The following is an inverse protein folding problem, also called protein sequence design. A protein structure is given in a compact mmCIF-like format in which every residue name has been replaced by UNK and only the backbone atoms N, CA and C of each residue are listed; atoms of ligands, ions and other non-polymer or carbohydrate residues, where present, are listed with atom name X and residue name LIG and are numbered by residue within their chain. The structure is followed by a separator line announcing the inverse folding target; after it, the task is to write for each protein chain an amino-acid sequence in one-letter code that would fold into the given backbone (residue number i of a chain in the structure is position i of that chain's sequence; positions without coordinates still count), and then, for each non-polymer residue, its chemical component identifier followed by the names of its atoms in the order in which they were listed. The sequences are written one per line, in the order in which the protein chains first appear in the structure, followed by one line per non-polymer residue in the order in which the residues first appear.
data_IF_453832461856
#
_entry.id   IF_453832461856
#
_cell.length_a   1.000
_cell.length_b   1.000
_cell.length_c   1.000
_cell.angle_alpha   90.00
_cell.angle_beta   90.00
_cell.angle_gamma   90.00
#
_symmetry.space_group_name_H-M   'P 1'
#
loop_
_entity.id
_entity.type
_entity.pdbx_description
1 polymer ?
#
# COMPACT_ATOMS: atom_id res chain seq x y z
N UNK A 1 24.43 -1.16 14.11
CA UNK A 1 26.12 -0.37 13.59
C UNK A 1 26.19 -1.03 12.35
N UNK A 2 27.13 -0.13 11.22
CA UNK A 2 27.15 0.14 10.03
C UNK A 2 28.60 0.04 9.71
N UNK A 3 29.51 -1.28 9.45
CA UNK A 3 30.46 -1.19 9.18
C UNK A 3 31.15 -1.16 7.37
N UNK A 4 31.88 -0.23 7.16
CA UNK A 4 32.63 0.31 5.58
C UNK A 4 33.71 -0.41 5.25
N UNK A 5 34.25 -1.20 4.27
CA UNK A 5 35.34 -2.17 3.97
C UNK A 5 35.13 -1.22 2.18
N UNK A 6 36.87 -1.66 1.68
CA UNK A 6 36.87 -0.70 0.42
C UNK A 6 35.64 -1.13 -0.91
N UNK A 7 34.80 -1.99 -0.77
CA UNK A 7 34.14 -2.00 -1.72
C UNK A 7 32.56 -2.92 -0.80
N UNK A 8 32.49 -2.51 0.23
CA UNK A 8 31.56 -3.48 0.96
C UNK A 8 30.81 -2.61 2.17
N UNK A 9 29.75 -3.33 2.79
CA UNK A 9 29.16 -2.60 4.06
C UNK A 9 28.56 -3.88 4.77
N UNK A 10 28.46 -3.96 6.37
CA UNK A 10 28.14 -4.78 7.33
C UNK A 10 27.24 -3.43 8.15
N UNK A 11 25.95 -4.01 8.11
CA UNK A 11 25.22 -3.31 8.75
C UNK A 11 24.16 -4.48 9.92
N UNK A 12 23.82 -3.95 11.29
CA UNK A 12 23.66 -5.04 12.19
C UNK A 12 22.74 -3.83 13.26
N UNK A 13 21.89 -4.84 13.90
CA UNK A 13 21.17 -3.99 14.82
C UNK A 13 19.90 -4.78 15.38
N UNK A 14 19.58 -4.44 16.34
CA UNK A 14 18.47 -5.38 17.20
C UNK A 14 17.48 -4.03 17.81
N UNK A 15 16.47 -4.34 17.47
CA UNK A 15 14.87 -3.62 17.66
C UNK A 15 14.39 -4.09 18.77
N UNK A 16 13.53 -3.80 19.53
CA UNK A 16 12.43 -4.10 20.55
C UNK A 16 11.20 -2.86 21.01
N UNK A 17 10.11 -3.34 20.25
CA UNK A 17 8.36 -2.86 20.01
C UNK A 17 7.77 -3.21 21.20
N UNK A 18 7.11 -2.23 22.14
CA UNK A 18 5.96 -2.95 22.99
C UNK A 18 4.46 -1.90 22.51
N UNK A 19 3.42 -2.97 22.17
CA UNK A 19 2.58 -2.02 21.69
C UNK A 19 1.39 -2.44 22.68
N UNK A 20 0.54 -1.41 23.36
CA UNK A 20 -0.27 -2.28 24.45
C UNK A 20 -1.69 -1.05 23.47
N UNK A 21 -2.77 -1.56 23.71
CA UNK A 21 -4.35 -1.14 23.29
C UNK A 21 -5.43 -1.59 24.28
N UNK A 22 -6.06 -0.94 25.07
CA UNK A 22 -6.91 -0.72 25.80
C UNK A 22 -8.21 -0.54 25.31
N UNK A 23 -9.01 -1.30 24.60
CA UNK A 23 -10.56 -0.82 24.08
C UNK A 23 -11.31 -1.29 24.97
N UNK A 24 -12.47 -0.01 25.91
CA UNK A 24 -13.65 0.30 26.03
C UNK A 24 -14.91 0.50 25.45
N UNK A 25 -15.50 -0.34 25.53
CA UNK A 25 -17.03 -0.20 24.66
C UNK A 25 -18.17 -0.17 25.99
N UNK A 26 -19.31 0.54 25.94
CA UNK A 26 -20.24 0.85 26.07
C UNK A 26 -21.25 0.97 24.65
N UNK A 27 -22.32 0.13 24.64
CA UNK A 27 -23.78 -0.11 23.71
C UNK A 27 -24.81 0.73 24.39
N UNK A 28 -25.57 1.85 24.00
CA UNK A 28 -26.58 2.05 24.23
C UNK A 28 -27.50 1.48 23.21
N UNK A 29 -28.11 0.87 23.32
CA UNK A 29 -29.82 0.75 22.32
C UNK A 29 -30.91 1.60 23.21
N UNK A 30 -32.35 2.01 22.34
CA UNK A 30 -33.27 2.18 22.86
C UNK A 30 -34.76 1.34 22.15
N UNK A 31 -35.04 0.72 22.94
CA UNK A 31 -35.89 0.30 22.02
C UNK A 31 -37.55 0.92 23.02
N UNK A 32 -38.54 1.64 22.24
CA UNK A 32 -39.69 2.12 22.32
C UNK A 32 -39.50 2.89 24.03
N UNK A 33 -38.40 3.70 23.66
CA UNK A 33 -38.22 5.25 24.75
C UNK A 33 -37.91 4.22 25.77
N UNK A 34 -37.34 2.87 25.94
CA UNK A 34 -36.63 2.16 27.30
C UNK A 34 -35.08 1.75 27.03
N UNK A 35 -34.13 2.58 27.25
CA UNK A 35 -32.71 1.97 27.32
C UNK A 35 -32.37 0.73 27.70
N UNK A 36 -32.00 0.14 26.64
CA UNK A 36 -31.74 -1.78 27.04
C UNK A 36 -30.24 -1.13 27.14
N UNK A 37 -29.41 -1.23 28.23
CA UNK A 37 -28.11 -1.10 28.71
C UNK A 37 -27.62 -2.67 28.63
N UNK A 38 -26.53 -2.32 27.74
CA UNK A 38 -25.69 -3.85 27.54
C UNK A 38 -24.19 -3.75 28.53
N UNK A 39 -23.95 -4.83 28.69
CA UNK A 39 -22.74 -4.72 29.68
C UNK A 39 -21.57 -4.11 28.89
N UNK A 40 -21.10 -3.37 30.06
CA UNK A 40 -19.63 -2.87 28.92
C UNK A 40 -18.67 -4.26 28.97
N UNK A 41 -18.00 -3.59 27.79
CA UNK A 41 -17.00 -4.43 27.02
C UNK A 41 -15.79 -3.92 26.77
N UNK A 42 -14.48 -4.85 27.49
CA UNK A 42 -13.48 -4.49 28.25
C UNK A 42 -12.60 -5.48 27.18
N UNK A 43 -11.47 -4.94 26.22
CA UNK A 43 -10.71 -5.78 25.78
C UNK A 43 -9.21 -5.09 25.71
N UNK A 44 -8.39 -5.83 26.43
CA UNK A 44 -6.66 -5.34 26.23
C UNK A 44 -6.10 -6.22 25.41
N UNK A 45 -5.23 -5.84 24.61
CA UNK A 45 -4.07 -6.18 23.79
C UNK A 45 -2.91 -5.33 23.75
N UNK A 46 -1.59 -6.54 24.49
CA UNK A 46 -0.56 -6.16 24.64
C UNK A 46 0.37 -6.96 23.53
N UNK A 47 1.72 -6.32 22.92
CA UNK A 47 2.19 -7.50 22.18
C UNK A 47 3.98 -6.62 22.52
N UNK A 48 4.75 -7.95 22.63
CA UNK A 48 6.08 -7.32 22.25
C UNK A 48 6.97 -8.10 21.23
N UNK A 49 7.83 -7.44 20.50
CA UNK A 49 8.50 -7.54 19.26
C UNK A 49 9.97 -7.75 19.65
N UNK A 50 10.56 -8.60 19.82
CA UNK A 50 12.22 -7.97 19.96
C UNK A 50 12.43 -9.01 18.41
N UNK A 51 13.85 -8.34 17.57
CA UNK A 51 14.21 -8.23 16.31
C UNK A 51 15.92 -8.23 16.55
N UNK A 52 15.97 -9.12 15.88
CA UNK A 52 17.77 -8.64 15.49
C UNK A 52 17.93 -9.02 14.27
N UNK A 53 18.94 -7.91 12.94
CA UNK A 53 19.02 -8.41 11.67
C UNK A 53 20.72 -8.07 11.75
N UNK A 54 21.26 -8.68 10.97
CA UNK A 54 22.48 -8.50 9.61
C UNK A 54 22.02 -8.42 8.35
N UNK A 55 22.32 -7.43 8.10
CA UNK A 55 23.27 -7.65 6.14
C UNK A 55 24.42 -7.51 5.89
N UNK A 56 24.76 -7.66 4.72
CA UNK A 56 25.82 -7.96 4.13
C UNK A 56 25.66 -7.25 2.58
N UNK A 57 26.21 -5.86 2.25
CA UNK A 57 26.30 -5.71 0.77
C UNK A 57 27.83 -5.46 -0.02
N UNK A 58 28.09 -5.97 -0.91
CA UNK A 58 28.94 -5.73 -1.51
C UNK A 58 29.02 -5.61 -3.05
N UNK A 59 29.97 -4.95 -3.83
CA UNK A 59 30.11 -3.98 -5.15
C UNK A 59 31.13 -5.04 -5.45
N UNK A 60 31.06 -5.39 -7.00
CA UNK A 60 32.07 -6.62 -7.56
C UNK A 60 32.42 -5.75 -8.69
N UNK A 61 33.91 -5.16 -8.93
CA UNK A 61 33.97 -4.60 -9.95
C UNK A 61 33.05 -2.94 -10.01
N UNK A 62 33.09 -2.56 -10.91
CA UNK A 62 31.89 -1.04 -11.67
C UNK A 62 30.57 -1.44 -11.71
N UNK A 63 30.47 -2.86 -12.04
CA UNK A 63 28.45 -3.24 -12.57
C UNK A 63 27.81 -3.84 -11.59
N UNK A 64 28.18 -4.79 -11.07
CA UNK A 64 27.75 -5.60 -10.31
C UNK A 64 27.51 -5.40 -8.25
N UNK A 65 26.42 -5.25 -7.66
CA UNK A 65 26.16 -5.01 -6.64
C UNK A 65 25.24 -6.15 -6.08
N UNK A 66 25.68 -6.83 -4.77
CA UNK A 66 24.90 -7.75 -4.16
C UNK A 66 24.96 -7.74 -2.71
N UNK A 67 23.97 -7.89 -1.98
CA UNK A 67 23.33 -7.70 -0.92
C UNK A 67 22.23 -8.79 -0.63
N UNK A 68 23.04 -9.58 1.17
CA UNK A 68 22.23 -10.53 1.72
C UNK A 68 21.89 -9.84 3.00
N UNK A 69 20.22 -10.38 3.32
CA UNK A 69 20.52 -9.84 4.72
C UNK A 69 18.93 -10.70 5.47
N UNK A 70 18.98 -11.10 6.94
CA UNK A 70 18.69 -12.23 7.68
C UNK A 70 18.29 -11.01 8.87
N UNK A 71 16.77 -11.18 9.08
CA UNK A 71 16.30 -10.19 10.09
C UNK A 71 15.85 -11.68 11.10
N UNK A 72 15.71 -11.93 12.14
CA UNK A 72 15.05 -12.71 12.95
C UNK A 72 13.81 -11.65 13.84
N UNK A 73 12.69 -12.53 14.04
CA UNK A 73 11.99 -11.74 14.98
C UNK A 73 10.77 -12.39 15.98
N UNK A 74 11.19 -12.26 16.95
CA UNK A 74 9.84 -13.38 18.28
C UNK A 74 8.87 -12.22 18.70
N UNK A 75 8.31 -12.65 18.45
CA UNK A 75 7.11 -11.71 18.76
C UNK A 75 5.92 -12.87 20.06
N UNK A 76 5.39 -12.00 21.06
CA UNK A 76 5.03 -12.60 22.51
C UNK A 76 3.58 -11.26 22.48
N UNK A 77 2.40 -11.89 22.13
CA UNK A 77 1.18 -11.13 22.36
C UNK A 77 0.46 -12.08 23.55
N UNK A 78 -0.64 -11.35 24.12
CA UNK A 78 -1.48 -11.42 24.93
C UNK A 78 -2.96 -10.50 24.75
N UNK A 79 -3.69 -11.44 24.37
CA UNK A 79 -5.08 -10.78 24.05
C UNK A 79 -5.94 -10.89 25.63
N UNK A 80 -6.39 -10.09 26.47
CA UNK A 80 -7.47 -10.31 27.64
C UNK A 80 -8.76 -9.83 27.29
N UNK A 81 -9.91 -10.50 27.14
CA UNK A 81 -11.01 -10.06 27.05
C UNK A 81 -12.24 -10.31 28.24
N UNK A 82 -11.52 -8.49 29.41
CA UNK A 82 -12.38 -8.96 30.59
C UNK A 82 -13.75 -9.41 30.72
N UNK A 83 -14.25 -9.13 29.57
CA UNK A 83 -16.35 -9.38 30.10
C UNK A 83 -16.54 -10.62 29.69
N UNK A 84 -15.62 -11.48 28.84
CA UNK A 84 -16.00 -12.85 28.29
C UNK A 84 -14.68 -13.86 29.10
N UNK A 85 -14.14 -12.90 30.41
CA UNK A 85 -13.21 -14.20 30.96
C UNK A 85 -12.15 -14.92 29.95
N UNK A 86 -12.05 -14.19 28.87
CA UNK A 86 -11.10 -15.29 27.87
C UNK A 86 -9.97 -14.55 27.25
N UNK A 87 -9.06 -15.02 27.41
CA UNK A 87 -7.43 -14.54 27.55
C UNK A 87 -6.76 -15.75 26.20
N UNK A 88 -6.18 -15.09 25.46
CA UNK A 88 -5.48 -15.15 23.99
C UNK A 88 -3.93 -15.18 23.99
N UNK A 89 -3.25 -15.96 24.22
CA UNK A 89 -1.58 -15.85 24.51
C UNK A 89 -0.68 -16.51 22.98
N UNK A 90 0.02 -15.75 23.01
CA UNK A 90 0.56 -16.20 21.53
C UNK A 90 2.13 -16.30 21.35
N UNK A 91 3.02 -16.61 20.90
CA UNK A 91 4.41 -16.79 21.00
C UNK A 91 5.12 -17.29 20.19
N UNK A 92 5.70 -16.94 18.54
CA UNK A 92 6.21 -17.12 17.58
C UNK A 92 7.62 -16.76 17.26
N UNK A 93 8.62 -16.89 16.72
CA UNK A 93 10.09 -16.72 15.60
C UNK A 93 9.77 -16.95 14.62
N UNK A 94 10.22 -15.81 13.60
CA UNK A 94 9.90 -15.66 12.33
C UNK A 94 11.22 -15.54 11.47
N UNK A 95 12.16 -16.24 11.29
CA UNK A 95 13.07 -15.58 10.00
C UNK A 95 13.04 -15.12 8.68
N UNK A 96 13.50 -13.68 8.39
CA UNK A 96 13.46 -12.69 6.85
C UNK A 96 14.22 -12.50 6.38
N UNK A 97 14.62 -13.21 5.75
CA UNK A 97 15.77 -13.59 4.46
C UNK A 97 15.69 -12.36 3.60
N UNK A 98 16.83 -11.52 3.00
CA UNK A 98 16.77 -10.77 1.79
C UNK A 98 17.97 -11.00 0.91
N UNK A 99 17.58 -10.96 -0.13
CA UNK A 99 18.37 -11.14 -1.02
C UNK A 99 18.48 -9.72 -2.52
N UNK A 100 19.31 -9.43 -3.06
CA UNK A 100 19.67 -8.28 -4.14
C UNK A 100 20.89 -8.83 -4.92
N UNK A 101 20.38 -8.56 -6.01
CA UNK A 101 21.82 -8.93 -6.95
C UNK A 101 21.56 -7.64 -8.02
N UNK A 102 22.46 -7.15 -8.42
CA UNK A 102 22.17 -5.60 -9.52
C UNK A 102 23.47 -5.73 -10.51
N UNK A 103 23.19 -5.50 -11.57
CA UNK A 103 23.98 -5.22 -12.41
C UNK A 103 23.76 -3.88 -13.26
N UNK A 104 24.95 -3.01 -13.58
CA UNK A 104 24.65 -1.92 -14.19
C UNK A 104 25.79 -1.77 -15.35
N UNK A 105 25.55 -1.57 -16.42
CA UNK A 105 26.02 -1.30 -17.33
C UNK A 105 26.79 0.07 -17.56
N UNK A 106 27.92 0.39 -17.78
CA UNK A 106 28.75 1.24 -18.60
C UNK A 106 27.63 2.01 -19.48
N UNK A 107 27.81 3.57 -19.48
CA UNK A 107 26.96 4.75 -20.52
C UNK A 107 26.37 4.06 -21.45
N UNK A 108 25.40 3.52 -22.30
CA UNK A 108 25.22 3.32 -23.74
C UNK A 108 24.98 4.74 -24.78
N UNK A 109 24.96 4.08 -25.82
CA UNK A 109 24.71 4.90 -27.37
C UNK A 109 24.75 6.56 -26.92
N UNK A 110 23.83 7.08 -27.69
CA UNK A 110 24.02 8.43 -27.76
C UNK A 110 23.44 9.27 -26.68
N UNK A 111 22.88 8.61 -25.93
CA UNK A 111 22.13 9.08 -24.69
C UNK A 111 22.77 9.34 -23.40
N UNK A 112 23.92 8.32 -23.14
CA UNK A 112 25.53 8.36 -22.55
C UNK A 112 24.34 7.45 -21.38
N UNK A 113 23.74 6.65 -21.11
CA UNK A 113 22.68 6.11 -19.99
C UNK A 113 23.25 4.76 -19.82
N UNK A 114 23.50 4.40 -18.49
CA UNK A 114 23.50 2.66 -18.33
C UNK A 114 22.27 2.46 -18.54
N UNK A 115 22.11 0.97 -18.48
CA UNK A 115 21.18 0.23 -18.23
C UNK A 115 21.17 0.03 -16.76
N UNK A 116 20.24 -0.55 -16.13
CA UNK A 116 20.54 -0.73 -14.89
C UNK A 116 19.38 -2.68 -15.07
N UNK A 117 19.30 -3.75 -14.73
CA UNK A 117 19.05 -4.67 -14.17
C UNK A 117 18.90 -5.19 -13.02
N UNK A 118 18.00 -5.64 -11.47
CA UNK A 118 18.85 -6.35 -10.64
C UNK A 118 17.08 -7.02 -10.35
N UNK A 119 17.63 -8.23 -9.53
CA UNK A 119 16.70 -8.81 -8.76
C UNK A 119 16.91 -8.84 -7.83
N UNK A 120 15.86 -9.37 -7.00
CA UNK A 120 15.39 -9.33 -5.47
C UNK A 120 14.88 -10.05 -4.95
N UNK A 121 14.75 -11.07 -3.41
CA UNK A 121 13.92 -11.61 -2.71
C UNK A 121 13.72 -11.26 -1.46
N UNK A 122 12.39 -10.53 -1.29
CA UNK A 122 12.05 -10.45 0.20
C UNK A 122 11.25 -11.75 1.03
N UNK A 123 11.13 -11.99 2.58
CA UNK A 123 10.03 -12.54 3.44
C UNK A 123 9.62 -10.90 4.03
N UNK A 124 8.34 -11.07 4.51
CA UNK A 124 7.77 -10.00 4.87
C UNK A 124 6.88 -10.45 5.97
N UNK A 125 6.01 -10.26 6.88
CA UNK A 125 5.26 -10.13 7.65
C UNK A 125 4.28 -9.28 7.84
N UNK A 126 3.03 -9.58 8.10
CA UNK A 126 1.82 -8.52 8.00
C UNK A 126 0.82 -9.11 9.22
N UNK A 127 1.21 -8.02 10.18
CA UNK A 127 0.35 -8.41 11.26
C UNK A 127 -1.04 -8.07 11.47
N UNK A 128 -2.27 -8.73 12.13
CA UNK A 128 -3.01 -7.97 11.76
C UNK A 128 -3.79 -6.63 12.68
N UNK A 129 -4.55 -5.52 12.24
CA UNK A 129 -4.29 -4.62 13.03
C UNK A 129 -5.23 -4.95 13.96
N UNK A 130 -5.19 -3.93 15.06
CA UNK A 130 -5.63 -4.32 16.48
C UNK A 130 -7.42 -4.32 16.53
N UNK A 131 -7.43 -3.69 15.56
CA UNK A 131 -9.65 -3.31 15.55
C UNK A 131 -9.60 -4.90 15.04
N UNK A 132 -9.09 -5.45 13.87
CA UNK A 132 -9.54 -6.95 13.18
C UNK A 132 -9.23 -7.69 14.54
N UNK A 133 -8.40 -7.73 15.71
CA UNK A 133 -8.81 -8.51 16.82
C UNK A 133 -9.65 -8.37 17.86
N UNK A 134 -9.99 -6.93 17.45
CA UNK A 134 -11.02 -6.81 19.04
C UNK A 134 -12.41 -7.67 18.93
N UNK A 135 -12.73 -7.97 19.58
CA UNK A 135 -14.20 -8.57 19.73
C UNK A 135 -15.65 -8.44 19.58
N UNK A 136 -15.15 -7.44 19.86
CA UNK A 136 -16.69 -6.38 19.66
C UNK A 136 -17.21 -6.72 19.15
N UNK A 137 -18.61 -6.81 18.86
CA UNK A 137 -19.86 -6.59 18.46
C UNK A 137 -20.42 -5.10 17.97
N UNK A 138 -20.03 -5.04 16.43
CA UNK A 138 -20.49 -3.80 15.67
C UNK A 138 -21.62 -3.96 14.99
N UNK A 139 -22.92 -3.53 15.51
CA UNK A 139 -24.10 -3.63 14.13
C UNK A 139 -23.69 -2.60 13.56
N UNK A 140 -24.05 -3.09 12.54
CA UNK A 140 -24.19 -2.43 10.94
C UNK A 140 -25.51 -1.96 10.82
N UNK A 141 -26.59 -2.83 10.92
CA UNK A 141 -27.92 -2.28 11.15
C UNK A 141 -28.91 -3.23 11.82
N UNK A 142 -30.28 -3.40 11.84
CA UNK A 142 -30.94 -4.18 12.46
C UNK A 142 -30.99 -6.20 12.40
N UNK A 143 -30.04 -6.31 10.83
CA UNK A 143 -30.28 -7.55 10.64
C UNK A 143 -28.46 -8.11 10.05
N UNK A 144 -27.45 -7.54 10.96
CA UNK A 144 -25.95 -7.57 10.37
C UNK A 144 -25.14 -6.79 11.49
N UNK A 145 -24.07 -7.68 11.88
CA UNK A 145 -22.81 -7.53 12.59
C UNK A 145 -21.92 -7.71 12.61
N UNK A 146 -21.14 -7.13 12.97
CA UNK A 146 -18.86 -7.20 12.37
C UNK A 146 -18.46 -7.43 13.85
N UNK A 147 -17.82 -8.43 14.00
CA UNK A 147 -16.59 -8.05 15.16
C UNK A 147 -15.08 -8.82 14.72
N UNK A 148 -14.16 -8.51 15.56
CA UNK A 148 -13.14 -8.86 15.32
C UNK A 148 -12.97 -9.96 15.48
N UNK A 149 -11.15 -10.66 15.47
CA UNK A 149 -11.34 -12.47 15.82
C UNK A 149 -9.43 -12.07 16.06
N UNK A 150 -9.77 -12.29 17.47
CA UNK A 150 -8.78 -12.59 18.62
C UNK A 150 -7.84 -13.64 18.02
N UNK A 151 -8.18 -14.59 17.15
CA UNK A 151 -7.78 -15.83 16.97
C UNK A 151 -6.84 -15.93 15.45
N UNK A 152 -6.72 -14.97 14.81
CA UNK A 152 -5.78 -14.59 13.67
C UNK A 152 -4.58 -14.48 13.62
N UNK A 153 -3.54 -15.41 12.42
CA UNK A 153 -2.43 -14.70 12.62
C UNK A 153 -2.10 -14.16 11.72
N UNK A 154 -0.42 -13.86 11.83
CA UNK A 154 0.14 -12.80 10.65
C UNK A 154 0.09 -13.43 9.49
N UNK A 155 0.25 -12.48 8.41
CA UNK A 155 -0.13 -12.70 7.00
C UNK A 155 1.77 -13.14 6.71
N UNK A 156 2.28 -14.39 5.74
CA UNK A 156 3.44 -13.65 5.64
C UNK A 156 3.46 -13.69 3.64
N UNK A 157 4.14 -12.61 3.62
CA UNK A 157 4.66 -12.55 2.13
C UNK A 157 5.50 -12.75 1.65
N UNK A 158 6.21 -13.55 0.63
CA UNK A 158 7.12 -13.98 0.14
C UNK A 158 7.35 -13.53 -1.45
N UNK A 159 8.22 -12.64 -1.98
CA UNK A 159 8.29 -11.29 -2.82
C UNK A 159 9.73 -11.82 -3.86
N UNK A 160 9.78 -11.95 -5.06
CA UNK A 160 10.57 -12.12 -5.77
C UNK A 160 10.58 -10.80 -6.82
N UNK A 161 11.18 -9.73 -6.94
CA UNK A 161 11.36 -9.03 -8.12
C UNK A 161 12.25 -8.87 -9.07
N UNK A 162 11.96 -8.84 -10.32
CA UNK A 162 12.80 -7.91 -11.49
C UNK A 162 12.77 -6.93 -11.85
N UNK A 163 13.62 -6.00 -11.48
CA UNK A 163 13.40 -4.67 -12.34
C UNK A 163 14.43 -4.25 -13.17
N UNK A 164 14.08 -3.80 -14.17
CA UNK A 164 14.94 -3.29 -15.28
C UNK A 164 14.55 -1.58 -15.09
N UNK A 165 15.58 -1.23 -15.61
CA UNK A 165 15.46 0.36 -15.80
C UNK A 165 16.35 0.76 -17.07
N UNK A 166 16.11 2.15 -17.91
CA UNK A 166 16.58 2.64 -19.35
C UNK A 166 16.72 3.80 -18.89
N UNK A 167 17.60 5.07 -19.08
CA UNK A 167 17.76 6.07 -18.99
C UNK A 167 16.56 6.68 -17.58
N UNK A 168 17.09 7.92 -17.31
CA UNK A 168 15.74 8.33 -16.36
C UNK A 168 14.33 8.14 -16.36
N UNK A 169 13.75 7.94 -17.66
CA UNK A 169 12.44 7.80 -18.37
C UNK A 169 12.03 6.36 -17.89
N UNK A 170 12.88 4.94 -18.19
CA UNK A 170 11.88 3.96 -18.41
C UNK A 170 12.64 3.06 -17.06
N UNK A 171 10.70 2.58 -16.28
CA UNK A 171 11.28 1.67 -15.33
C UNK A 171 10.06 0.47 -15.98
N UNK A 172 10.69 -0.71 -15.69
CA UNK A 172 10.17 -2.00 -15.76
C UNK A 172 10.31 -3.09 -15.01
N UNK A 173 9.28 -3.31 -13.96
CA UNK A 173 9.27 -4.22 -12.85
C UNK A 173 8.19 -5.41 -12.93
N UNK A 174 8.70 -6.78 -13.12
CA UNK A 174 8.16 -7.90 -12.82
C UNK A 174 8.39 -8.49 -11.22
N UNK A 175 6.58 -8.43 -10.78
CA UNK A 175 6.50 -9.13 -9.39
C UNK A 175 6.17 -10.81 -9.05
N UNK A 176 7.01 -11.47 -8.52
CA UNK A 176 5.92 -12.91 -8.48
C UNK A 176 6.00 -13.10 -6.45
N UNK A 177 5.10 -12.94 -6.22
CA UNK A 177 4.78 -12.91 -4.76
C UNK A 177 3.45 -13.94 -4.05
N UNK A 178 4.27 -14.28 -3.13
CA UNK A 178 2.91 -15.46 -2.71
C UNK A 178 2.94 -15.31 -1.15
N UNK A 179 1.99 -15.06 -0.68
CA UNK A 179 1.26 -14.27 0.40
C UNK A 179 0.69 -15.47 1.39
N UNK A 180 0.89 -15.99 1.96
CA UNK A 180 0.21 -17.08 3.11
C UNK A 180 -0.62 -16.58 4.03
N UNK A 181 -1.80 -16.97 4.63
CA UNK A 181 -2.59 -16.54 5.74
C UNK A 181 -3.26 -15.35 5.33
N UNK A 182 -3.55 -15.06 4.27
CA UNK A 182 -3.84 -13.97 3.97
C UNK A 182 -5.24 -13.33 4.78
N UNK A 183 -5.52 -11.84 5.29
CA UNK A 183 -6.59 -11.57 5.76
C UNK A 183 -8.03 -11.29 4.83
N UNK A 184 -9.19 -11.45 5.21
CA UNK A 184 -9.90 -11.49 4.32
C UNK A 184 -11.87 -11.64 5.67
N UNK A 185 -12.39 -10.86 5.10
CA UNK A 185 -13.45 -10.55 5.69
C UNK A 185 -14.56 -11.91 5.24
N UNK A 186 -15.44 -12.18 6.19
CA UNK A 186 -16.02 -13.42 5.63
C UNK A 186 -17.72 -12.97 6.64
N UNK A 187 -18.29 -13.24 5.54
CA UNK A 187 -19.96 -13.16 5.79
C UNK A 187 -20.24 -14.56 6.09
N UNK A 188 -21.03 -14.56 7.09
CA UNK A 188 -21.80 -15.72 7.14
C UNK A 188 -23.54 -15.46 7.74
N UNK A 189 -24.27 -16.02 7.03
CA UNK A 189 -25.59 -15.96 7.47
C UNK A 189 -26.18 -16.83 8.75
N UNK A 190 -26.97 -16.32 9.76
CA UNK A 190 -27.28 -17.36 10.75
C UNK A 190 -28.35 -17.62 10.51
N UNK A 191 -28.68 -19.06 11.30
CA UNK A 191 -29.96 -19.35 11.44
C UNK A 191 -31.32 -18.78 11.87
N UNK A 192 -30.96 -17.51 12.36
CA UNK A 192 -32.04 -16.84 12.94
C UNK A 192 -32.10 -15.50 11.56
N UNK A 193 -31.32 -15.80 10.47
CA UNK A 193 -31.44 -14.59 9.54
C UNK A 193 -30.05 -13.44 9.26
N UNK A 194 -29.46 -13.08 10.70
CA UNK A 194 -28.59 -12.28 10.44
C UNK A 194 -27.02 -12.58 9.92
N UNK A 195 -26.77 -11.41 9.41
CA UNK A 195 -25.68 -11.47 8.56
C UNK A 195 -24.00 -11.51 9.69
N UNK A 196 -23.46 -12.45 9.87
CA UNK A 196 -22.59 -11.91 10.45
C UNK A 196 -21.34 -12.40 9.73
N UNK A 197 -20.32 -11.06 10.16
CA UNK A 197 -18.92 -10.70 9.14
C UNK A 197 -17.55 -10.88 10.42
N UNK A 198 -16.75 -11.58 10.02
CA UNK A 198 -15.72 -11.67 10.83
C UNK A 198 -14.23 -11.54 10.10
N UNK A 199 -13.59 -11.40 10.44
CA UNK A 199 -12.03 -11.37 10.11
C UNK A 199 -11.61 -12.86 10.27
N UNK A 200 -10.92 -13.31 9.23
CA UNK A 200 -10.53 -14.56 9.08
C UNK A 200 -9.21 -14.63 8.30
N UNK A 201 -7.90 -15.81 8.67
CA UNK A 201 -6.82 -16.09 7.58
C UNK A 201 -7.56 -17.03 6.51
N UNK A 202 -8.28 -16.42 5.90
CA UNK A 202 -8.86 -17.10 4.52
C UNK A 202 -7.94 -17.81 3.90
N UNK A 203 -6.54 -17.64 3.37
CA UNK A 203 -5.79 -18.84 2.47
C UNK A 203 -4.56 -18.66 1.74
N UNK A 204 -4.26 -18.33 0.86
CA UNK A 204 -3.04 -18.02 -0.13
C UNK A 204 -3.86 -17.25 -1.09
N UNK A 205 -2.59 -15.80 -1.44
CA UNK A 205 -2.79 -15.68 -2.81
C UNK A 205 -1.56 -15.31 -3.09
N UNK A 206 -1.36 -15.94 -4.67
CA UNK A 206 -0.10 -15.87 -5.49
C UNK A 206 -0.72 -15.09 -6.51
N UNK A 207 0.43 -14.08 -6.45
CA UNK A 207 0.21 -12.83 -7.49
C UNK A 207 1.47 -13.11 -8.22
N UNK A 208 1.18 -13.12 -9.39
CA UNK A 208 2.68 -12.69 -10.72
C UNK A 208 1.88 -11.20 -11.71
N UNK A 209 3.03 -10.41 -12.63
CA UNK A 209 2.58 -9.66 -13.26
C UNK A 209 3.61 -8.41 -13.05
N UNK A 210 3.68 -7.48 -13.36
CA UNK A 210 4.29 -5.92 -13.57
C UNK A 210 3.35 -5.08 -13.93
N UNK A 211 4.47 -4.03 -13.79
CA UNK A 211 4.20 -2.70 -13.90
C UNK A 211 5.72 -2.02 -15.07
N UNK A 212 4.99 -0.86 -15.92
CA UNK A 212 5.91 -0.42 -16.70
C UNK A 212 6.14 1.28 -16.51
N UNK A 213 6.46 2.31 -15.84
CA UNK A 213 6.55 3.36 -15.95
C UNK A 213 7.72 3.98 -17.02
N UNK A 214 6.88 4.55 -17.22
CA UNK A 214 7.66 6.67 -18.14
C UNK A 214 7.24 7.15 -17.61
N UNK A 215 8.68 8.19 -17.31
CA UNK A 215 8.27 9.44 -16.14
C UNK A 215 8.75 10.41 -16.74
N UNK A 216 8.35 11.84 -17.13
CA UNK A 216 8.82 12.79 -18.06
C UNK A 216 9.74 12.78 -19.35
N UNK A 217 8.88 11.47 -19.99
CA UNK A 217 9.11 11.16 -21.42
C UNK A 217 9.23 12.68 -22.18
N UNK A 218 10.00 13.31 -22.63
CA UNK A 218 10.11 14.27 -23.81
C UNK A 218 9.52 13.80 -24.94
N UNK A 219 8.52 14.52 -25.05
CA UNK A 219 7.77 13.99 -26.52
C UNK A 219 7.58 15.50 -27.25
N UNK A 220 8.02 16.67 -27.26
CA UNK A 220 8.18 17.87 -27.56
C UNK A 220 9.67 18.37 -26.55
N UNK A 221 10.91 17.85 -27.08
CA UNK A 221 12.09 18.11 -26.09
C UNK A 221 12.24 19.92 -26.64
N UNK A 222 12.47 20.59 -25.46
CA UNK A 222 13.05 21.91 -25.61
C UNK A 222 14.94 21.69 -25.18
N UNK A 223 15.73 22.44 -26.56
CA UNK A 223 16.91 22.56 -26.71
C UNK A 223 17.28 24.09 -26.27
N UNK A 224 18.35 24.15 -25.70
CA UNK A 224 19.37 25.87 -25.73
C UNK A 224 20.79 24.98 -26.41
N UNK A 225 20.91 25.83 -26.91
CA UNK A 225 22.39 26.37 -27.88
C UNK A 225 23.20 27.33 -26.72
N UNK A 226 24.07 26.54 -27.10
CA UNK A 226 25.11 27.06 -26.14
C UNK A 226 26.22 27.86 -27.25
N UNK A 227 27.15 28.75 -26.64
CA UNK A 227 27.95 29.53 -27.06
C UNK A 227 28.33 29.11 -28.09
N UNK A 228 29.10 27.25 -28.26
CA UNK A 228 30.11 26.75 -29.25
C UNK A 228 29.13 26.02 -30.14
N UNK A 229 27.86 26.35 -30.22
CA UNK A 229 26.80 25.97 -31.81
C UNK A 229 26.56 24.86 -30.59
N UNK A 230 26.77 24.07 -29.92
CA UNK A 230 26.27 22.76 -29.12
C UNK A 230 24.76 23.36 -28.32
N UNK A 231 23.72 22.29 -29.31
CA UNK A 231 22.54 21.73 -28.60
C UNK A 231 22.29 20.92 -27.37
N UNK A 232 21.98 21.15 -26.25
CA UNK A 232 21.60 20.37 -25.30
C UNK A 232 19.88 20.18 -24.79
N UNK A 233 19.71 19.52 -24.43
CA UNK A 233 18.00 19.09 -24.16
C UNK A 233 18.07 19.61 -22.58
N UNK A 234 17.53 20.94 -22.53
CA UNK A 234 16.73 21.41 -21.36
C UNK A 234 15.73 21.00 -20.91
N UNK A 235 15.37 19.79 -21.13
CA UNK A 235 14.04 19.58 -20.18
C UNK A 235 12.88 19.50 -22.08
N UNK A 236 11.61 19.96 -21.63
CA UNK A 236 10.44 19.70 -22.55
C UNK A 236 9.74 20.62 -22.58
N UNK A 237 8.96 20.77 -24.12
CA UNK A 237 7.43 21.85 -23.93
C UNK A 237 6.67 20.97 -23.78
N UNK A 238 6.42 19.76 -23.92
CA UNK A 238 5.29 19.00 -23.80
C UNK A 238 6.05 17.64 -22.95
N UNK A 239 5.54 17.04 -22.45
CA UNK A 239 6.63 15.48 -21.21
C UNK A 239 5.09 14.61 -21.21
N UNK A 240 5.45 13.51 -21.25
CA UNK A 240 4.06 12.59 -20.73
C UNK A 240 4.82 11.68 -19.83
N UNK A 241 4.41 11.18 -18.89
CA UNK A 241 4.19 10.32 -17.38
C UNK A 241 3.19 9.34 -18.20
N UNK A 242 3.62 8.08 -17.75
CA UNK A 242 2.74 6.89 -17.54
C UNK A 242 3.25 5.78 -16.85
N UNK A 243 2.30 5.34 -16.10
CA UNK A 243 2.26 4.34 -15.61
C UNK A 243 1.54 2.97 -15.69
N UNK A 244 1.94 2.27 -16.09
CA UNK A 244 0.66 0.87 -16.86
C UNK A 244 1.30 -0.39 -15.92
N UNK A 245 0.20 -1.08 -15.30
CA UNK A 245 0.81 -2.61 -14.56
C UNK A 245 -0.48 -3.61 -15.32
N UNK A 246 -0.34 -4.89 -14.88
CA UNK A 246 -0.93 -6.29 -15.24
C UNK A 246 -0.75 -7.18 -14.13
N UNK A 247 -1.53 -7.67 -13.21
CA UNK A 247 -1.12 -8.88 -12.56
C UNK A 247 -2.37 -9.77 -12.41
N UNK A 248 -2.29 -11.07 -12.50
CA UNK A 248 -2.93 -11.84 -12.26
C UNK A 248 -2.67 -12.25 -10.68
N UNK A 249 -3.92 -12.85 -10.00
CA UNK A 249 -4.29 -13.37 -8.39
C UNK A 249 -5.00 -14.52 -8.63
N UNK A 250 -4.00 -15.25 -7.83
CA UNK A 250 -4.78 -16.91 -7.53
C UNK A 250 -5.17 -16.65 -6.31
N UNK A 251 -6.32 -16.81 -5.89
CA UNK A 251 -6.61 -16.70 -4.13
C UNK A 251 -7.22 -18.29 -3.77
N UNK A 252 -6.51 -18.78 -2.96
CA UNK A 252 -7.41 -19.99 -2.30
C UNK A 252 -7.81 -20.03 -0.97
N UNK A 253 -8.93 -20.62 -0.82
CA UNK A 253 -9.47 -20.45 0.72
C UNK A 253 -8.24 -21.94 1.19
N UNK A 254 -8.59 -21.79 2.69
CA UNK A 254 -8.09 -23.03 3.42
C UNK A 254 -9.54 -23.66 3.60
N UNK A 255 -10.65 -23.03 3.75
CA UNK A 255 -11.73 -23.97 3.88
C UNK A 255 -11.78 -24.96 2.38
N UNK A 256 -12.60 -26.01 2.77
CA UNK A 256 -12.21 -27.41 1.92
C UNK A 256 -13.78 -27.87 1.77
N UNK A 257 -14.02 -28.28 0.73
CA UNK A 257 -15.20 -29.21 -0.06
C UNK A 257 -15.51 -30.14 0.65
N UNK A 258 -16.76 -31.07 0.27
CA UNK A 258 -16.68 -32.34 0.12
C UNK A 258 -15.76 -33.62 -0.10
N UNK A 259 -15.24 -32.70 -1.81
CA UNK A 259 -14.02 -33.53 -2.30
C UNK A 259 -12.85 -33.20 -1.83
N UNK A 260 -12.40 -32.66 -0.23
CA UNK A 260 -10.78 -32.04 0.33
C UNK A 260 -9.58 -31.04 -0.82
N UNK A 261 -10.63 -30.24 -1.80
CA UNK A 261 -10.10 -29.31 -2.46
C UNK A 261 -10.45 -27.98 -1.94
N UNK A 262 -9.77 -26.99 -2.01
CA UNK A 262 -10.66 -25.53 -1.72
C UNK A 262 -12.12 -25.16 -1.88
N UNK A 263 -12.33 -24.82 -1.00
CA UNK A 263 -14.01 -24.68 -0.83
C UNK A 263 -14.34 -23.50 -1.93
N UNK A 264 -12.86 -22.21 -1.93
CA UNK A 264 -12.95 -21.09 -3.17
C UNK A 264 -11.81 -20.84 -3.77
N UNK A 265 -11.93 -20.57 -4.36
CA UNK A 265 -10.51 -20.37 -5.86
C UNK A 265 -11.06 -19.64 -6.92
N UNK A 266 -10.02 -17.99 -6.57
CA UNK A 266 -10.51 -17.23 -7.13
C UNK A 266 -9.06 -17.10 -8.33
N UNK A 267 -9.70 -16.95 -9.75
CA UNK A 267 -8.27 -15.76 -10.42
C UNK A 267 -9.14 -15.06 -11.41
N UNK A 268 -8.21 -13.62 -10.95
CA UNK A 268 -8.68 -12.87 -11.48
C UNK A 268 -7.25 -11.97 -12.08
N UNK A 269 -7.55 -11.59 -12.84
CA UNK A 269 -6.43 -9.96 -13.75
C UNK A 269 -7.19 -9.11 -13.31
N UNK A 270 -6.12 -8.10 -13.11
CA UNK A 270 -6.15 -6.93 -12.65
C UNK A 270 -5.17 -5.77 -13.52
N UNK A 271 -5.27 -5.00 -14.29
CA UNK A 271 -4.78 -4.12 -14.90
C UNK A 271 -5.24 -2.12 -15.10
N UNK A 272 -4.32 -1.94 -14.70
CA UNK A 272 -4.19 -0.13 -14.60
C UNK A 272 -3.59 0.76 -16.11
N UNK A 273 -4.16 1.71 -16.15
CA UNK A 273 -3.19 2.79 -16.94
C UNK A 273 -3.48 4.09 -16.24
N UNK A 274 -2.51 4.73 -15.83
CA UNK A 274 -2.58 6.18 -15.39
C UNK A 274 -1.82 7.41 -16.43
N UNK A 275 -1.81 8.07 -15.98
CA UNK A 275 -0.52 9.36 -16.98
C UNK A 275 -1.10 10.61 -16.60
N UNK A 276 -0.47 11.09 -16.87
CA UNK A 276 -0.16 13.02 -17.07
C UNK A 276 1.11 13.14 -18.04
N UNK A 277 -0.36 14.20 -18.79
CA UNK A 277 0.42 14.66 -19.86
C UNK A 277 0.82 16.23 -19.63
N UNK A 278 1.98 16.94 -19.28
CA UNK A 278 2.58 18.12 -18.83
C UNK A 278 3.02 18.97 -20.01
N UNK A 279 2.30 20.22 -19.94
CA UNK A 279 2.48 21.16 -20.74
C UNK A 279 3.14 22.35 -20.28
N UNK A 280 4.43 22.20 -20.34
CA UNK A 280 5.17 23.38 -19.80
C UNK A 280 5.78 25.12 -20.71
N UNK A 281 5.12 26.18 -20.91
CA UNK A 281 4.94 27.48 -21.88
C UNK A 281 5.46 28.39 -21.09
N UNK A 282 5.90 29.06 -21.77
CA UNK A 282 6.81 30.31 -21.66
C UNK A 282 5.96 30.99 -20.74
N UNK A 283 6.93 31.63 -19.58
CA UNK A 283 6.90 32.76 -18.56
C UNK A 283 6.12 31.91 -17.65
N UNK A 284 6.41 30.32 -16.62
CA UNK A 284 6.59 29.76 -15.97
C UNK A 284 4.94 28.86 -15.88
N UNK A 285 4.06 28.86 -16.51
CA UNK A 285 2.96 27.98 -16.88
C UNK A 285 2.92 26.78 -17.05
N UNK A 286 2.46 25.79 -16.22
CA UNK A 286 2.26 24.43 -16.53
C UNK A 286 0.99 23.84 -16.58
N UNK A 287 0.75 23.33 -17.55
CA UNK A 287 -1.53 22.91 -17.77
C UNK A 287 -0.56 21.64 -17.66
N UNK A 288 -1.35 20.68 -17.15
CA UNK A 288 -1.42 19.26 -17.05
C UNK A 288 -2.68 18.78 -17.01
N UNK A 289 -3.07 17.26 -17.73
CA UNK A 289 -4.25 16.65 -17.92
C UNK A 289 -3.64 15.21 -17.38
N UNK A 290 -4.37 15.01 -16.05
CA UNK A 290 -3.99 13.51 -15.34
C UNK A 290 -5.79 12.77 -15.80
N UNK A 291 -4.86 11.42 -15.78
CA UNK A 291 -6.07 10.15 -16.17
C UNK A 291 -5.50 8.70 -15.93
N UNK A 292 -6.64 8.25 -15.23
CA UNK A 292 -6.18 6.79 -14.20
C UNK A 292 -7.35 6.05 -14.59
N UNK A 293 -7.43 4.93 -15.13
CA UNK A 293 -8.41 3.75 -15.11
C UNK A 293 -7.77 2.39 -14.74
N UNK A 294 -8.31 1.74 -13.58
CA UNK A 294 -8.08 0.46 -13.58
C UNK A 294 -9.40 -0.89 -13.71
N UNK A 295 -9.01 -1.82 -14.04
CA UNK A 295 -10.23 -3.08 -14.05
C UNK A 295 -11.06 -2.95 -12.79
N UNK A 296 -11.76 -3.66 -12.72
CA UNK A 296 -12.18 -4.73 -11.53
C UNK A 296 -11.17 -5.89 -10.47
N UNK A 297 -11.01 -5.99 -9.40
CA UNK A 297 -10.29 -6.29 -8.95
C UNK A 297 -10.79 -7.53 -7.75
N UNK A 298 -10.65 -8.47 -7.51
CA UNK A 298 -10.83 -9.73 -6.74
C UNK A 298 -10.13 -10.00 -5.75
N UNK A 299 -10.40 -9.50 -3.93
CA UNK A 299 -9.18 -10.07 -3.56
C UNK A 299 -10.03 -10.71 -2.08
N UNK A 300 -9.30 -12.14 -1.82
CA UNK A 300 -10.61 -13.13 -0.92
C UNK A 300 -11.80 -13.05 -1.85
N UNK A 301 -12.54 -13.04 -0.74
CA UNK A 301 -14.33 -12.54 -1.15
C UNK A 301 -14.44 -11.67 -1.46
N UNK A 302 -13.89 -10.42 -1.59
CA UNK A 302 -14.50 -8.89 -2.29
C UNK A 302 -14.03 -8.70 -3.62
N UNK A 303 -14.74 -8.55 -4.17
CA UNK A 303 -14.49 -7.42 -5.34
C UNK A 303 -15.13 -6.29 -5.17
N UNK A 304 -14.24 -5.82 -5.91
CA UNK A 304 -14.27 -4.00 -6.31
C UNK A 304 -14.16 -3.50 -7.90
N UNK A 305 -15.01 -2.81 -8.67
CA UNK A 305 -15.53 -2.59 -9.65
C UNK A 305 -14.23 -1.62 -10.21
N UNK A 306 -14.53 -1.51 -11.33
CA UNK A 306 -13.60 -0.60 -11.85
C UNK A 306 -13.58 0.65 -11.80
N UNK A 307 -12.67 1.37 -12.00
CA UNK A 307 -12.20 3.09 -11.70
C UNK A 307 -11.56 3.66 -12.45
N UNK A 308 -12.36 5.17 -12.88
CA UNK A 308 -11.52 5.60 -13.79
C UNK A 308 -11.60 7.37 -12.83
N UNK A 309 -10.53 7.95 -13.49
CA UNK A 309 -10.43 9.45 -12.72
C UNK A 309 -9.63 10.62 -14.10
N UNK A 310 -10.56 11.94 -14.21
CA UNK A 310 -9.59 12.56 -15.12
C UNK A 310 -9.80 13.86 -13.77
N UNK A 311 -8.31 14.53 -14.46
CA UNK A 311 -8.18 15.46 -14.01
C UNK A 311 -7.51 17.14 -14.80
N UNK A 312 -7.44 18.14 -14.53
CA UNK A 312 -6.82 19.39 -15.15
C UNK A 312 -6.00 19.98 -13.78
N UNK A 313 -4.98 20.42 -14.50
CA UNK A 313 -4.67 21.84 -13.56
C UNK A 313 -3.63 22.96 -14.74
N UNK A 314 -3.90 23.86 -13.68
CA UNK A 314 -3.32 25.42 -14.21
C UNK A 314 -2.08 25.73 -13.43
N UNK A 315 -1.23 25.77 -13.40
CA UNK A 315 -0.20 26.08 -12.46
C UNK A 315 0.88 27.21 -13.45
N UNK A 316 1.16 28.18 -12.61
CA UNK A 316 1.88 29.54 -12.62
C UNK A 316 2.76 29.50 -11.55
N UNK A 317 4.05 29.94 -11.96
CA UNK A 317 5.04 30.48 -10.91
C UNK A 317 5.29 31.64 -11.47
N UNK A 318 5.45 32.59 -10.31
CA UNK A 318 6.14 33.89 -10.03
C UNK A 318 7.58 34.25 -9.27
N UNK A 319 8.40 33.43 -9.81
CA UNK A 319 9.10 33.21 -8.95
C UNK A 319 9.86 34.58 -8.02
N UNK A 320 10.27 35.44 -9.18
CA UNK A 320 10.42 37.00 -8.43
C UNK A 320 9.80 37.96 -7.20
N UNK A 321 8.71 37.12 -6.92
CA UNK A 321 8.06 37.29 -5.48
C UNK A 321 7.66 35.62 -5.28
N UNK A 322 8.51 34.76 -5.24
CA UNK A 322 8.23 33.32 -4.73
C UNK A 322 6.81 32.92 -4.66
N UNK A 323 5.71 33.35 -5.34
CA UNK A 323 4.26 32.83 -5.71
C UNK A 323 4.42 31.95 -6.32
N UNK A 324 3.24 31.23 -6.52
CA UNK A 324 3.32 29.81 -6.96
C UNK A 324 1.24 30.06 -6.57
N UNK A 325 0.63 29.79 -8.31
CA UNK A 325 -0.93 29.78 -8.76
C UNK A 325 -0.97 28.71 -8.99
N UNK A 326 -2.17 27.62 -7.99
CA UNK A 326 -2.32 25.86 -8.64
C UNK A 326 -3.70 26.39 -9.12
N UNK A 327 -4.22 26.15 -10.27
CA UNK A 327 -5.93 25.63 -10.33
C UNK A 327 -5.79 24.25 -10.39
N UNK A 328 -7.03 23.23 -9.78
CA UNK A 328 -6.88 22.07 -10.21
C UNK A 328 -8.54 21.62 -10.44
N UNK A 329 -8.79 21.23 -11.29
CA UNK A 329 -10.10 20.83 -11.42
C UNK A 329 -10.20 19.23 -11.43
N UNK A 330 -10.31 18.50 -10.43
CA UNK A 330 -10.75 16.91 -9.93
C UNK A 330 -11.90 16.46 -10.36
N UNK A 331 -11.97 15.24 -11.15
CA UNK A 331 -13.19 14.58 -11.32
C UNK A 331 -13.84 15.38 -12.33
N UNK A 332 -13.32 15.43 -13.52
CA UNK A 332 -13.75 16.08 -14.63
C UNK A 332 -14.78 14.85 -15.15
N UNK A 333 -15.08 13.72 -15.04
CA UNK A 333 -15.79 13.09 -15.64
C UNK A 333 -17.09 12.45 -15.05
N UNK A 334 -16.81 13.40 -13.53
CA UNK A 334 -17.96 12.29 -12.54
C UNK A 334 -18.03 11.44 -12.31
N UNK A 335 -16.84 10.55 -12.39
CA UNK A 335 -16.69 9.36 -12.75
C UNK A 335 -16.29 7.69 -11.60
N UNK A 336 -15.73 8.72 -10.24
CA UNK A 336 -15.55 8.14 -8.77
C UNK A 336 -16.35 7.99 -8.19
N UNK A 337 -17.13 6.60 -8.86
CA UNK A 337 -17.80 5.60 -8.05
C UNK A 337 -16.93 4.33 -7.78
N UNK A 338 -17.15 3.64 -6.57
CA UNK A 338 -16.49 2.57 -5.67
C UNK A 338 -17.63 1.73 -5.82
N UNK A 339 -17.91 0.22 -6.63
CA UNK A 339 -18.53 -0.93 -6.56
C UNK A 339 -18.46 -1.89 -5.96
N UNK A 340 -18.33 -1.78 -4.57
CA UNK A 340 -17.69 -2.82 -3.72
C UNK A 340 -18.98 -4.22 -3.76
N UNK A 341 -18.28 -5.19 -4.12
CA UNK A 341 -19.62 -6.53 -4.68
C UNK A 341 -18.71 -7.63 -3.48
N UNK A 342 -19.54 -8.33 -3.02
CA UNK A 342 -18.93 -9.33 -1.94
C UNK A 342 -19.86 -10.58 -2.72
N UNK A 343 -18.88 -11.75 -3.00
CA UNK A 343 -19.74 -12.86 -3.61
C UNK A 343 -18.60 -14.49 -3.05
N UNK A 344 -19.71 -14.79 -2.70
CA UNK A 344 -18.66 -16.21 -2.53
C UNK A 344 -18.80 -16.44 -0.79
N UNK A 345 -19.59 -15.29 0.12
CA UNK A 345 -19.57 -14.97 1.44
C UNK A 345 -20.44 -16.33 2.60
N UNK A 346 -21.27 -16.47 1.57
CA UNK A 346 -22.54 -17.35 1.97
C UNK A 346 -22.60 -18.22 0.82
N UNK A 347 -23.80 -19.77 1.03
CA UNK A 347 -24.83 -20.04 0.33
C UNK A 347 -26.15 -19.21 0.14
N UNK A 348 -26.13 -18.94 -1.75
CA UNK A 348 -27.63 -17.86 -1.12
C UNK A 348 -27.16 -16.07 -0.63
N UNK A 349 -25.81 -15.89 -0.58
CA UNK A 349 -26.01 -14.31 -0.12
C UNK A 349 -24.97 -13.59 -0.89
N UNK A 350 -25.66 -12.63 -1.73
CA UNK A 350 -24.92 -11.90 -2.33
C UNK A 350 -25.26 -10.86 -1.82
N UNK A 351 -24.10 -9.88 -1.40
CA UNK A 351 -24.17 -8.53 -1.42
C UNK A 351 -23.53 -7.46 -2.16
N UNK A 352 -23.65 -6.29 -2.63
CA UNK A 352 -23.33 -5.33 -3.55
C UNK A 352 -23.72 -3.92 -2.55
N UNK A 353 -22.70 -2.88 -2.71
CA UNK A 353 -22.65 -1.89 -2.07
C UNK A 353 -21.93 -0.99 -3.33
N UNK A 354 -23.10 -0.01 -3.42
CA UNK A 354 -22.26 0.96 -4.05
C UNK A 354 -22.12 2.48 -4.04
N UNK A 355 -20.75 3.18 -3.70
CA UNK A 355 -20.51 4.31 -3.13
C UNK A 355 -20.06 5.46 -4.00
N UNK A 356 -21.09 6.33 -4.07
CA UNK A 356 -21.10 7.28 -4.87
C UNK A 356 -20.43 8.95 -3.80
N UNK A 357 -19.26 8.62 -4.05
CA UNK A 357 -18.43 9.78 -3.67
C UNK A 357 -18.41 10.69 -4.61
N UNK A 358 -18.42 11.99 -4.75
CA UNK A 358 -19.07 13.43 -5.20
C UNK A 358 -17.25 13.69 -4.72
N UNK A 359 -16.35 13.20 -5.67
CA UNK A 359 -15.19 14.16 -5.75
C UNK A 359 -14.80 15.54 -6.66
N UNK A 360 -15.73 15.48 -7.33
CA UNK A 360 -15.96 16.86 -8.12
C UNK A 360 -15.41 18.26 -7.68
N UNK A 361 -14.42 18.56 -7.61
CA UNK A 361 -14.22 20.04 -7.06
C UNK A 361 -12.96 20.91 -7.80
N UNK A 362 -13.20 22.02 -7.73
CA UNK A 362 -12.07 22.82 -7.90
C UNK A 362 -11.18 23.64 -6.97
N UNK A 363 -10.10 23.49 -7.08
CA UNK A 363 -9.40 23.92 -6.08
C UNK A 363 -8.32 24.98 -6.44
N UNK A 364 -8.26 26.11 -5.85
CA UNK A 364 -7.67 27.04 -6.37
C UNK A 364 -6.53 27.53 -4.59
N UNK A 365 -5.27 27.56 -4.87
CA UNK A 365 -4.08 27.43 -3.76
C UNK A 365 -3.21 28.54 -4.27
N UNK A 366 -2.73 29.43 -3.44
CA UNK A 366 -1.67 30.38 -3.72
C UNK A 366 -0.69 29.82 -2.78
N UNK A 367 0.50 29.85 -2.84
CA UNK A 367 1.56 29.65 -1.90
C UNK A 367 2.80 30.52 -2.37
N UNK A 368 3.04 31.65 -1.12
CA UNK A 368 4.06 32.27 -1.34
C UNK A 368 5.02 31.91 -0.01
N UNK A 369 5.91 31.63 -1.24
CA UNK A 369 7.84 31.16 -0.50
C UNK A 369 8.45 32.40 -0.35
N UNK A 370 8.67 32.83 1.51
CA UNK A 370 9.12 34.05 1.96
C UNK A 370 10.52 32.94 3.04
N UNK A 371 11.22 34.38 3.08
CA UNK A 371 12.75 33.17 3.63
C UNK A 371 13.71 32.77 3.60
N UNK A 372 14.55 31.94 4.36
CA UNK A 372 15.76 30.77 3.60
C UNK A 372 15.28 29.48 3.85
N UNK A 373 15.01 28.58 3.00
CA UNK A 373 14.66 26.64 3.29
C UNK A 373 15.52 26.57 3.78
N UNK A 374 15.70 25.91 5.59
CA UNK A 374 16.43 25.36 5.66
C UNK A 374 16.10 23.87 5.65
N UNK A 375 16.65 22.66 4.63
CA UNK A 375 15.85 21.51 4.82
C UNK A 375 16.30 21.10 5.95
N UNK A 376 15.50 20.52 6.76
CA UNK A 376 15.24 19.68 8.23
C UNK A 376 15.45 18.10 7.88
N UNK A 377 16.35 17.42 7.42
CA UNK A 377 15.88 16.38 7.62
C UNK A 377 15.20 15.48 8.60
N UNK A 378 14.20 14.90 8.07
CA UNK A 378 13.33 14.83 8.67
C UNK A 378 13.55 12.97 9.08
N UNK A 379 13.65 12.70 10.48
CA UNK A 379 13.97 11.81 10.92
C UNK A 379 13.21 10.39 11.34
N UNK A 380 13.25 9.57 10.55
CA UNK A 380 12.46 8.41 9.88
C UNK A 380 11.93 7.68 11.46
N UNK A 381 10.95 7.92 12.13
CA UNK A 381 10.77 7.40 13.06
C UNK A 381 10.41 5.86 12.87
N UNK A 382 11.39 5.05 13.96
CA UNK A 382 11.21 3.75 13.63
C UNK A 382 9.91 2.72 14.22
N UNK A 383 9.05 3.52 14.32
CA UNK A 383 8.04 2.68 15.01
C UNK A 383 6.47 3.00 14.10
N UNK A 384 6.88 3.69 12.66
CA UNK A 384 5.99 4.01 12.16
C UNK A 384 4.90 2.58 11.66
N UNK A 385 5.02 1.32 11.50
CA UNK A 385 4.15 0.43 11.52
C UNK A 385 3.44 0.11 12.37
N UNK A 386 4.04 0.21 13.84
CA UNK A 386 3.25 -0.13 14.80
C UNK A 386 2.00 0.94 14.99
N UNK A 387 2.86 2.49 14.97
CA UNK A 387 1.87 3.63 14.92
C UNK A 387 0.77 3.49 14.35
N UNK A 388 0.74 3.16 12.80
CA UNK A 388 -0.35 2.68 11.72
C UNK A 388 -1.19 1.51 12.34
N UNK A 389 -0.76 0.61 12.68
CA UNK A 389 -1.78 -0.54 13.33
C UNK A 389 -2.64 -0.35 14.65
N UNK A 390 -2.00 1.16 15.51
CA UNK A 390 -2.59 1.24 16.86
C UNK A 390 -4.04 2.39 16.22
N UNK A 391 -3.56 3.30 14.61
CA UNK A 391 -4.57 3.83 14.37
C UNK A 391 -5.64 3.35 13.57
N UNK A 392 -6.09 2.26 14.05
CA UNK A 392 -7.85 1.78 13.04
C UNK A 392 -8.34 3.31 12.59
N UNK A 393 -8.11 3.40 11.27
CA UNK A 393 -9.28 3.26 10.69
C UNK A 393 -9.78 5.56 10.24
N UNK A 394 -8.26 6.05 11.58
CA UNK A 394 -8.30 7.16 11.39
C UNK A 394 -6.69 7.66 11.38
N UNK A 395 -6.91 7.80 10.19
CA UNK A 395 -4.96 8.65 9.69
C UNK A 395 -4.94 9.60 10.21
N UNK A 396 -4.35 9.49 11.27
CA UNK A 396 -3.42 10.92 11.74
C UNK A 396 -1.72 11.13 10.72
N UNK A 397 -2.57 12.06 9.96
CA UNK A 397 -1.44 12.70 8.80
C UNK A 397 -1.12 13.95 10.07
N UNK A 398 -0.10 12.92 10.08
CA UNK A 398 1.09 14.29 10.43
C UNK A 398 1.33 15.18 9.71
N UNK A 399 0.89 16.49 9.72
CA UNK A 399 0.92 17.47 8.53
C UNK A 399 2.15 17.95 8.26
N UNK A 400 1.95 17.89 7.13
CA UNK A 400 3.71 18.37 6.64
C UNK A 400 4.28 19.88 7.17
#
# INVERSE_FOLDING_TARGET
QTKFWQTGMIECGVKYGLSSTNNHMTTDSIFNDIPLSQTPQDFRYDEHVAAAYISVGKQFGEHWSVKLGLRGEYTYSFGNWLSADSVTRRSYFNPFPTAYIGYTTSPLGNLQQPIAVSASYTRRIKRPNYWMLNPFRTYVDAYSYQEGNTALTPEFNNDVELHFSWTQYLNVTFNFAHTQDMFSQKTTILPDGMGYTKWINFGTCTTHGGNLSLTELPLVPKYVTAEDGTKTMQGAWLALTVNAGWFHFINKSYEKNAEGKSAYENRTHYGYVGGTLSAYLPKDWTLTFDGNWSSPMTTGYNKQGSMYFLSFGVRKMYMPKGLIFNLNIQDLARSLSMVDKSEGMAPGYESWHENYVRQQRVMLSITWMFGQYQQHKNRKVGNMDELNRLGGGGGVQTGN
#
